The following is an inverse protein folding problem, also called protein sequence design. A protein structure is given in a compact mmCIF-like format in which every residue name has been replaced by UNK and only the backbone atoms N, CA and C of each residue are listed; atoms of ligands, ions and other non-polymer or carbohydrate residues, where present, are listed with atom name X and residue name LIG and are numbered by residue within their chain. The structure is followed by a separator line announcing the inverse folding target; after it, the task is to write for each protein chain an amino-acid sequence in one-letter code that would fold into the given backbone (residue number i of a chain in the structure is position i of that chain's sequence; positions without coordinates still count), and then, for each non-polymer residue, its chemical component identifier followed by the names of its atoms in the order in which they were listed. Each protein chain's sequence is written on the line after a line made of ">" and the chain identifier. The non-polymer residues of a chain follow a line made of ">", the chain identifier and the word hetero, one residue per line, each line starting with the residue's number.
data_IF_865568608640
#
_entry.id   IF_865568608640
#
_cell.length_a   1.000
_cell.length_b   1.000
_cell.length_c   1.000
_cell.angle_alpha   90.00
_cell.angle_beta   90.00
_cell.angle_gamma   90.00
#
_symmetry.space_group_name_H-M   'P 1'
#
loop_
_entity.id
_entity.type
_entity.pdbx_description
1 polymer ?
#
# COMPACT_ATOMS: atom_id res chain seq x y z
N UNK A 1 -11.76 -42.58 -0.60
CA UNK A 1 -10.90 -41.50 -0.52
C UNK A 1 -11.32 -40.42 0.16
N UNK A 2 -10.23 -39.95 0.75
CA UNK A 2 -10.62 -38.58 1.97
C UNK A 2 -11.24 -37.47 1.37
N UNK A 3 -12.36 -37.38 2.88
CA UNK A 3 -13.21 -36.80 3.26
C UNK A 3 -12.31 -35.08 2.83
N UNK A 4 -12.58 -34.61 1.83
CA UNK A 4 -12.35 -33.02 2.36
C UNK A 4 -13.08 -32.36 2.90
N UNK A 5 -13.23 -31.88 3.93
CA UNK A 5 -13.71 -31.51 5.23
C UNK A 5 -14.19 -29.64 5.11
N UNK A 6 -14.74 -29.91 3.46
CA UNK A 6 -15.54 -28.20 3.11
C UNK A 6 -16.27 -27.97 4.64
N UNK A 7 -15.40 -27.51 5.50
CA UNK A 7 -16.36 -26.85 6.93
C UNK A 7 -17.13 -25.52 6.22
N UNK A 8 -18.60 -25.72 6.60
CA UNK A 8 -19.44 -24.28 6.00
C UNK A 8 -19.06 -23.43 6.61
N UNK A 9 -18.16 -23.20 6.93
CA UNK A 9 -18.11 -21.93 7.46
C UNK A 9 -16.29 -21.49 7.03
N UNK A 10 -16.42 -20.56 6.21
CA UNK A 10 -15.29 -20.08 5.32
C UNK A 10 -14.19 -19.29 6.64
N UNK A 11 -13.30 -20.33 7.07
CA UNK A 11 -12.24 -19.58 8.17
C UNK A 11 -11.31 -20.68 8.28
N UNK A 12 -10.39 -19.85 8.28
CA UNK A 12 -8.88 -20.22 8.05
C UNK A 12 -8.42 -19.87 9.25
N UNK A 13 -7.21 -20.51 9.73
CA UNK A 13 -6.46 -20.59 11.10
C UNK A 13 -4.77 -19.69 10.30
N UNK A 14 -4.70 -18.87 10.98
CA UNK A 14 -3.38 -17.82 10.80
C UNK A 14 -3.07 -17.22 11.97
N UNK A 15 -1.45 -17.27 11.94
CA UNK A 15 -0.88 -16.03 13.07
C UNK A 15 -1.54 -15.13 13.07
N UNK A 16 -2.75 -14.05 14.16
CA UNK A 16 -2.40 -12.87 14.05
C UNK A 16 -1.38 -11.96 14.30
N UNK A 17 -0.80 -11.05 13.42
CA UNK A 17 -0.26 -10.49 13.20
C UNK A 17 -0.47 -9.16 14.83
N UNK A 18 -1.36 -8.82 15.08
CA UNK A 18 -2.26 -8.12 16.40
C UNK A 18 -2.59 -8.68 17.79
N UNK A 19 -2.83 -9.96 17.52
CA UNK A 19 -3.09 -10.97 19.18
C UNK A 19 -1.78 -11.40 19.22
N UNK A 20 -0.82 -12.20 18.49
CA UNK A 20 0.20 -12.23 18.78
C UNK A 20 -0.16 -14.03 18.93
N UNK A 21 -0.93 -14.72 18.06
CA UNK A 21 -1.34 -16.18 18.45
C UNK A 21 -1.96 -16.60 17.45
N UNK A 22 -2.05 -18.11 16.55
CA UNK A 22 -2.91 -18.61 16.41
C UNK A 22 -4.49 -18.34 15.79
N UNK A 23 -5.42 -17.89 15.17
CA UNK A 23 -6.48 -17.15 15.22
C UNK A 23 -7.57 -17.36 14.00
N UNK A 24 -8.68 -17.73 14.18
CA UNK A 24 -9.52 -17.91 12.86
C UNK A 24 -9.81 -16.91 12.34
N UNK A 25 -9.79 -17.01 10.96
CA UNK A 25 -10.10 -15.85 10.21
C UNK A 25 -11.43 -16.48 9.44
N UNK A 26 -12.06 -15.08 9.01
CA UNK A 26 -13.51 -15.06 8.17
C UNK A 26 -13.28 -14.47 6.96
N UNK A 27 -13.46 -14.66 5.72
CA UNK A 27 -13.74 -13.74 4.85
C UNK A 27 -14.78 -12.66 4.42
N UNK A 28 -15.05 -11.67 5.11
CA UNK A 28 -15.81 -10.35 5.29
C UNK A 28 -16.55 -10.46 3.76
N UNK A 29 -17.68 -9.78 3.74
CA UNK A 29 -19.09 -9.66 2.73
C UNK A 29 -17.69 -8.47 1.71
N UNK A 30 -17.41 -9.05 0.79
CA UNK A 30 -16.45 -8.43 -0.32
C UNK A 30 -17.26 -7.38 -0.99
N UNK A 31 -17.16 -6.27 -0.60
CA UNK A 31 -17.83 -5.09 -1.41
C UNK A 31 -17.61 -4.91 -2.95
N UNK A 32 -16.46 -5.34 -2.84
CA UNK A 32 -15.78 -5.97 -4.66
C UNK A 32 -16.13 -6.18 -5.56
N UNK A 33 -17.12 -7.17 -4.53
CA UNK A 33 -18.08 -8.35 -5.75
C UNK A 33 -16.91 -9.78 -6.14
N UNK A 34 -15.90 -10.06 -5.42
CA UNK A 34 -15.14 -11.47 -5.54
C UNK A 34 -15.81 -12.54 -5.03
N UNK A 35 -16.97 -12.47 -3.96
CA UNK A 35 -17.77 -13.82 -3.61
C UNK A 35 -16.68 -14.64 -2.82
N UNK A 36 -16.92 -15.82 -3.08
CA UNK A 36 -15.58 -16.98 -2.29
C UNK A 36 -14.55 -16.76 -3.08
N UNK A 37 -13.75 -16.15 -3.94
CA UNK A 37 -12.53 -15.95 -4.41
C UNK A 37 -12.01 -14.71 -4.14
N UNK A 38 -12.71 -14.17 -2.74
CA UNK A 38 -12.23 -12.75 -2.32
C UNK A 38 -10.58 -13.17 -1.29
N UNK A 39 -9.20 -12.47 -1.80
CA UNK A 39 -8.30 -12.69 -0.86
C UNK A 39 -8.67 -11.87 0.57
N UNK A 40 -9.42 -11.20 0.82
CA UNK A 40 -9.46 -10.30 2.09
C UNK A 40 -10.35 -11.48 3.32
N UNK A 41 -9.39 -11.66 4.08
CA UNK A 41 -9.81 -12.35 5.44
C UNK A 41 -9.54 -11.36 6.80
N UNK A 42 -10.23 -11.90 7.76
CA UNK A 42 -10.68 -10.63 8.81
C UNK A 42 -10.36 -11.76 10.19
N UNK A 43 -9.52 -11.25 11.18
CA UNK A 43 -9.41 -12.38 12.49
C UNK A 43 -10.80 -11.90 12.94
N UNK A 44 -11.58 -13.10 13.45
CA UNK A 44 -12.58 -13.30 14.18
C UNK A 44 -12.58 -12.38 15.53
N UNK A 45 -11.55 -12.53 16.29
CA UNK A 45 -11.29 -11.77 17.51
C UNK A 45 -11.04 -10.54 17.88
N UNK A 46 -9.85 -10.21 17.16
CA UNK A 46 -9.44 -8.51 16.85
C UNK A 46 -9.93 -7.89 15.52
N UNK A 47 -10.48 -8.34 14.49
CA UNK A 47 -11.00 -7.76 13.21
C UNK A 47 -9.82 -7.67 12.34
N UNK A 48 -8.55 -7.67 12.37
CA UNK A 48 -7.20 -7.64 12.16
C UNK A 48 -8.11 -8.50 10.66
N UNK A 49 -7.60 -7.73 9.35
CA UNK A 49 -7.64 -8.20 7.79
C UNK A 49 -6.08 -8.64 7.41
N UNK A 50 -5.89 -9.43 6.64
CA UNK A 50 -5.07 -9.90 5.84
C UNK A 50 -5.24 -10.35 4.47
N UNK A 51 -4.58 -10.23 3.56
CA UNK A 51 -5.13 -10.55 2.21
C UNK A 51 -3.75 -12.14 1.64
N UNK A 52 -5.08 -13.24 1.54
CA UNK A 52 -4.39 -14.38 1.47
C UNK A 52 -4.92 -15.23 0.47
N UNK A 53 -4.57 -15.04 -0.88
CA UNK A 53 -4.56 -15.55 -1.94
C UNK A 53 -3.64 -14.92 -3.38
N UNK A 54 -3.85 -15.35 -4.49
CA UNK A 54 -2.99 -14.55 -5.59
C UNK A 54 -3.43 -13.03 -5.69
N UNK A 55 -2.39 -12.51 -5.48
CA UNK A 55 -2.12 -10.95 -5.09
C UNK A 55 -2.88 -10.73 -6.48
N UNK A 56 -3.56 -10.16 -7.33
CA UNK A 56 -3.82 -9.48 -8.50
C UNK A 56 -2.50 -8.64 -8.81
N UNK A 57 -1.95 -8.34 -10.10
CA UNK A 57 -0.53 -7.81 -10.42
C UNK A 57 -1.68 -6.21 -10.07
N UNK A 58 -0.88 -5.69 -9.08
CA UNK A 58 -1.37 -3.95 -9.22
C UNK A 58 -0.73 -3.78 -10.63
N UNK A 59 -1.90 -2.97 -11.37
CA UNK A 59 -2.04 -2.75 -12.54
C UNK A 59 -1.36 -1.41 -12.06
N UNK A 60 0.29 -0.89 -12.26
CA UNK A 60 0.88 -0.11 -11.97
C UNK A 60 -0.19 1.10 -12.40
N UNK A 61 -1.06 2.06 -11.25
CA UNK A 61 -1.34 3.47 -11.76
C UNK A 61 -0.28 4.21 -12.60
N UNK A 62 -0.08 3.90 -13.70
CA UNK A 62 1.06 4.77 -13.89
C UNK A 62 1.88 5.66 -14.11
N UNK A 63 2.46 6.07 -13.51
CA UNK A 63 3.11 7.39 -12.82
C UNK A 63 3.25 7.90 -13.79
N UNK A 64 2.14 8.85 -14.61
CA UNK A 64 2.65 9.84 -15.78
C UNK A 64 3.03 10.65 -14.78
N UNK A 65 4.66 10.49 -15.40
CA UNK A 65 5.94 11.38 -15.34
C UNK A 65 5.43 12.80 -15.74
N UNK A 66 4.85 13.20 -15.75
CA UNK A 66 4.13 15.25 -15.70
C UNK A 66 5.52 15.22 -15.58
N UNK A 67 6.02 15.93 -16.53
CA UNK A 67 7.26 17.00 -16.37
C UNK A 67 7.54 17.70 -14.90
N UNK A 68 8.86 16.80 -14.63
CA UNK A 68 9.88 17.54 -14.36
C UNK A 68 10.86 18.52 -15.30
N UNK A 69 10.32 19.31 -15.56
CA UNK A 69 11.42 20.12 -16.31
C UNK A 69 12.29 20.42 -15.57
N UNK A 70 13.18 20.41 -16.00
CA UNK A 70 14.40 21.13 -15.20
C UNK A 70 14.67 22.12 -14.54
N UNK A 71 14.39 22.87 -13.62
CA UNK A 71 14.10 24.62 -13.10
C UNK A 71 15.22 25.23 -13.78
N UNK A 72 15.59 25.70 -14.86
CA UNK A 72 17.34 25.96 -15.03
C UNK A 72 17.75 27.03 -13.85
N UNK A 73 18.56 26.18 -12.96
CA UNK A 73 19.34 27.28 -12.31
C UNK A 73 19.55 28.28 -12.83
N UNK A 74 18.96 29.85 -12.49
CA UNK A 74 19.39 30.99 -13.20
C UNK A 74 20.87 31.59 -12.76
N UNK A 75 21.89 31.81 -13.26
CA UNK A 75 23.28 32.39 -13.42
C UNK A 75 23.28 33.32 -13.19
N UNK A 76 23.54 33.43 -11.78
CA UNK A 76 24.17 34.63 -10.78
C UNK A 76 25.67 35.11 -11.80
N UNK A 77 25.46 35.09 -12.75
CA UNK A 77 27.17 36.04 -13.75
C UNK A 77 26.56 36.97 -13.88
N UNK A 78 26.73 38.06 -12.69
CA UNK A 78 27.96 39.50 -12.96
C UNK A 78 27.38 40.34 -12.65
N UNK A 79 27.22 41.22 -11.72
CA UNK A 79 27.43 42.98 -11.34
C UNK A 79 28.47 42.76 -10.49
N UNK A 80 29.68 42.74 -10.21
CA UNK A 80 30.69 43.64 -9.53
C UNK A 80 30.43 44.93 -9.81
N UNK A 81 29.86 45.82 -9.54
CA UNK A 81 30.45 47.11 -9.86
C UNK A 81 30.71 48.01 -8.64
N UNK A 82 32.40 48.27 -8.81
CA UNK A 82 32.67 49.42 -7.77
C UNK A 82 31.98 50.74 -7.97
N UNK A 83 32.34 50.89 -6.51
CA UNK A 83 32.09 52.79 -6.23
C UNK A 83 32.53 52.57 -5.12
N UNK A 84 33.67 52.65 -4.61
CA UNK A 84 34.31 54.17 -4.08
C UNK A 84 33.84 55.05 -3.08
N UNK A 85 34.32 54.90 -2.10
CA UNK A 85 34.52 56.58 -0.93
C UNK A 85 33.80 56.35 0.09
N UNK A 86 34.03 56.34 1.03
CA UNK A 86 33.71 56.82 2.65
C UNK A 86 34.53 57.68 3.23
N UNK A 87 34.12 58.83 3.39
CA UNK A 87 35.17 59.96 4.03
C UNK A 87 34.89 60.12 5.29
N UNK A 88 35.76 60.75 5.87
CA UNK A 88 35.89 59.72 7.73
C UNK A 88 35.27 61.35 8.54
#
# INVERSE_FOLDING_TARGET
>A
MESVRLSLDDHIVLDCAVCGVEQPFAQPPCADGHGADCPEWACVECGAAVLVGPVPAARGAGRARSSREPVACREHRGRDRAAARIPA
#
